data_IF_082960262850
#
_entry.id   IF_082960262850
#
_cell.length_a   1.000
_cell.length_b   1.000
_cell.length_c   1.000
_cell.angle_alpha   90.00
_cell.angle_beta   90.00
_cell.angle_gamma   90.00
#
_symmetry.space_group_name_H-M   'P 1'
#
loop_
_entity.id
_entity.type
_entity.pdbx_description
1 polymer ?
#
# COMPACT_ATOMS: atom_id res chain seq x y z
N UNK A 1 46.91 24.67 -17.66
CA UNK A 1 47.41 23.65 -16.27
C UNK A 1 46.08 23.18 -16.27
N UNK A 2 46.25 21.85 -16.28
CA UNK A 2 46.08 20.73 -15.86
C UNK A 2 45.58 20.67 -14.61
N UNK A 3 44.44 19.50 -14.23
CA UNK A 3 44.12 18.32 -14.45
C UNK A 3 42.75 17.89 -13.86
N UNK A 4 42.19 17.33 -14.54
CA UNK A 4 41.67 16.01 -14.20
C UNK A 4 41.89 15.23 -12.88
N UNK A 5 40.69 15.35 -11.68
CA UNK A 5 40.81 13.88 -10.79
C UNK A 5 39.47 13.94 -9.94
N UNK A 6 38.35 13.88 -11.11
CA UNK A 6 36.73 13.05 -10.69
C UNK A 6 36.90 12.03 -11.27
N UNK A 7 37.87 11.21 -11.06
CA UNK A 7 37.82 9.99 -12.12
C UNK A 7 37.70 8.43 -10.41
N UNK A 8 36.44 8.71 -10.07
CA UNK A 8 35.91 7.62 -8.77
C UNK A 8 34.53 7.82 -9.57
N UNK A 9 35.01 6.33 -9.97
CA UNK A 9 33.40 4.86 -10.05
C UNK A 9 32.45 5.64 -10.86
N UNK A 10 32.10 5.98 -12.20
CA UNK A 10 30.82 5.26 -12.69
C UNK A 10 31.01 4.12 -13.03
N UNK A 11 30.68 3.04 -11.42
CA UNK A 11 30.55 1.85 -11.71
C UNK A 11 29.20 1.86 -13.13
N UNK A 12 30.11 0.66 -13.65
CA UNK A 12 29.18 -0.08 -15.00
C UNK A 12 27.93 -0.38 -14.13
N UNK A 13 27.02 0.11 -14.65
CA UNK A 13 25.66 -0.27 -14.70
C UNK A 13 25.29 -1.25 -15.55
N UNK A 14 25.79 -2.47 -14.96
CA UNK A 14 25.67 -3.82 -15.85
C UNK A 14 24.08 -4.07 -15.67
N UNK A 15 23.79 -4.48 -16.81
CA UNK A 15 22.33 -5.06 -16.64
C UNK A 15 22.09 -5.77 -15.85
N UNK A 16 21.41 -5.34 -15.23
CA UNK A 16 20.58 -6.27 -13.55
C UNK A 16 20.47 -7.77 -14.48
N UNK A 17 20.81 -8.36 -13.58
CA UNK A 17 20.33 -10.27 -13.97
C UNK A 17 18.58 -10.14 -13.56
N UNK A 18 18.21 -11.06 -14.23
CA UNK A 18 16.87 -11.69 -14.18
C UNK A 18 17.02 -12.09 -12.33
N UNK A 19 17.80 -12.77 -11.87
CA UNK A 19 17.51 -13.19 -10.29
C UNK A 19 17.73 -11.63 -9.73
N UNK A 20 18.24 -10.53 -9.64
CA UNK A 20 18.54 -9.83 -8.97
C UNK A 20 17.44 -8.95 -9.36
N UNK A 21 16.81 -8.38 -9.99
CA UNK A 21 15.16 -8.13 -10.33
C UNK A 21 13.72 -8.68 -9.57
N UNK A 22 14.28 -10.38 -9.73
CA UNK A 22 13.60 -11.20 -9.04
C UNK A 22 13.61 -10.63 -7.41
N UNK A 23 14.35 -10.90 -7.08
CA UNK A 23 15.15 -10.52 -5.24
C UNK A 23 14.44 -9.04 -4.85
N UNK A 24 15.00 -7.80 -5.67
CA UNK A 24 14.73 -6.48 -5.46
C UNK A 24 13.24 -6.50 -5.56
N UNK A 25 12.24 -7.23 -6.02
CA UNK A 25 10.58 -7.32 -6.51
C UNK A 25 9.94 -7.92 -5.20
N UNK A 26 10.76 -8.89 -4.54
CA UNK A 26 10.28 -9.77 -3.18
C UNK A 26 10.53 -9.18 -1.98
N UNK A 27 11.91 -8.33 -2.34
CA UNK A 27 12.45 -7.46 -0.80
C UNK A 27 11.11 -6.25 -0.75
N UNK A 28 11.06 -5.59 -2.01
CA UNK A 28 10.05 -4.54 -2.03
C UNK A 28 8.66 -4.61 -2.02
N UNK A 29 8.24 -5.76 -2.07
CA UNK A 29 6.98 -6.57 -1.86
C UNK A 29 6.74 -6.61 -0.27
N UNK A 30 7.54 -7.19 0.13
CA UNK A 30 7.53 -7.68 1.96
C UNK A 30 8.18 -6.28 2.58
N UNK A 31 8.51 -5.40 2.12
CA UNK A 31 9.02 -3.94 2.68
C UNK A 31 8.24 -3.71 2.70
N UNK A 32 6.63 -3.13 1.41
CA UNK A 32 5.94 -2.73 1.62
C UNK A 32 4.22 -2.88 2.62
N UNK A 33 4.53 -4.27 2.33
CA UNK A 33 3.53 -4.78 3.84
C UNK A 33 4.02 -4.88 4.84
N UNK A 34 5.09 -4.92 5.35
CA UNK A 34 5.53 -4.31 6.71
C UNK A 34 5.34 -2.82 6.91
N UNK A 35 4.86 -2.02 6.08
CA UNK A 35 4.49 -0.87 6.53
C UNK A 35 3.03 -0.26 6.46
N UNK A 36 1.85 -1.37 7.00
CA UNK A 36 1.53 -1.42 7.25
C UNK A 36 0.91 -2.18 9.20
N UNK A 37 1.88 -2.44 9.64
CA UNK A 37 2.15 -2.42 11.48
C UNK A 37 2.73 -1.06 11.70
N UNK A 38 1.71 -0.50 12.56
CA UNK A 38 1.89 1.09 12.64
C UNK A 38 3.24 1.07 13.91
N UNK A 39 3.46 -0.25 15.03
CA UNK A 39 4.34 0.04 15.74
C UNK A 39 6.00 0.03 14.23
N UNK A 40 5.96 -0.53 13.22
CA UNK A 40 7.09 -0.53 12.83
C UNK A 40 7.25 0.62 12.04
N UNK A 41 6.16 1.36 11.58
CA UNK A 41 6.09 2.83 11.42
C UNK A 41 6.84 3.71 12.21
N UNK A 42 6.69 3.39 14.08
CA UNK A 42 6.59 4.33 15.16
C UNK A 42 8.05 3.98 15.17
N UNK A 43 9.06 2.63 14.92
CA UNK A 43 10.23 2.37 15.43
C UNK A 43 11.05 3.41 14.14
N UNK A 44 10.73 3.43 12.74
CA UNK A 44 11.18 3.85 11.48
C UNK A 44 11.31 5.85 12.03
N UNK A 45 10.06 6.05 12.72
CA UNK A 45 9.92 7.26 12.88
C UNK A 45 11.14 7.98 14.24
N UNK A 46 11.18 6.87 14.93
CA UNK A 46 11.95 7.24 16.65
C UNK A 46 13.57 7.15 15.77
N UNK A 47 14.06 6.43 14.76
CA UNK A 47 15.27 6.36 14.33
C UNK A 47 15.61 7.70 13.11
N UNK A 48 14.95 8.54 12.92
CA UNK A 48 14.87 9.60 12.20
C UNK A 48 14.80 9.05 10.67
N UNK A 49 14.44 7.65 10.14
CA UNK A 49 14.35 7.31 8.68
C UNK A 49 13.74 8.49 7.85
N UNK A 50 12.34 9.04 8.54
CA UNK A 50 11.50 10.26 7.62
C UNK A 50 12.08 11.02 7.77
N UNK A 51 12.90 11.23 8.02
CA UNK A 51 13.67 13.13 8.19
C UNK A 51 14.60 12.91 6.48
N UNK A 52 15.61 11.72 6.39
CA UNK A 52 16.13 11.72 5.00
C UNK A 52 15.60 11.89 3.61
N UNK A 53 15.26 12.63 3.28
CA UNK A 53 15.24 13.14 1.70
C UNK A 53 15.23 11.89 0.67
N UNK A 54 16.05 10.94 0.68
CA UNK A 54 16.39 9.72 0.42
C UNK A 54 15.36 8.97 0.16
N UNK A 55 15.64 8.86 2.09
CA UNK A 55 14.37 7.48 1.68
C UNK A 55 12.91 7.77 1.80
N UNK A 56 12.35 9.32 1.74
CA UNK A 56 11.28 9.63 1.08
C UNK A 56 10.79 9.78 -0.15
N UNK A 57 11.97 9.69 -0.95
CA UNK A 57 12.24 10.11 -2.48
C UNK A 57 11.69 8.22 -2.66
N UNK A 58 12.39 7.29 -1.63
CA UNK A 58 11.90 6.01 -2.26
C UNK A 58 10.78 5.58 -1.52
N UNK A 59 10.12 5.75 -0.96
CA UNK A 59 8.55 5.88 -0.32
C UNK A 59 7.68 6.75 -1.64
N UNK A 60 8.30 7.59 -2.28
CA UNK A 60 7.34 7.48 -3.67
C UNK A 60 7.75 6.81 -4.68
N UNK A 61 8.76 6.38 -4.48
CA UNK A 61 8.53 5.08 -6.27
C UNK A 61 7.95 3.67 -5.38
N UNK A 62 7.69 3.48 -4.07
CA UNK A 62 6.43 2.19 -3.75
C UNK A 62 4.85 2.69 -3.96
N UNK A 63 5.17 4.26 -4.91
CA UNK A 63 3.75 4.06 -5.12
C UNK A 63 3.27 3.86 -6.27
N UNK A 64 4.09 3.32 -7.10
CA UNK A 64 4.01 1.96 -8.60
C UNK A 64 3.22 1.24 -7.52
N UNK A 65 3.10 0.40 -6.90
CA UNK A 65 2.05 -1.09 -5.88
C UNK A 65 0.73 -0.52 -5.91
N UNK A 66 0.80 0.74 -6.15
CA UNK A 66 -1.15 0.70 -5.80
C UNK A 66 -1.52 0.55 -7.46
N UNK A 67 -0.53 0.44 -8.14
CA UNK A 67 -1.01 -0.05 -9.86
C UNK A 67 -1.79 -2.03 -10.24
N UNK A 68 -2.70 -1.81 -10.54
CA UNK A 68 -3.62 -3.56 -10.43
C UNK A 68 -2.67 -4.16 -11.26
N UNK A 69 -1.49 -3.67 -11.58
CA UNK A 69 -0.53 -4.98 -11.79
C UNK A 69 0.02 -5.54 -11.28
N UNK A 70 0.63 -4.77 -9.97
CA UNK A 70 1.53 -5.27 -8.91
C UNK A 70 0.68 -4.98 -7.64
N UNK A 71 -0.74 -4.71 -7.25
CA UNK A 71 -1.25 -5.01 -6.31
C UNK A 71 -1.76 -6.03 -6.22
N UNK A 72 -2.15 -6.86 -7.08
CA UNK A 72 -2.67 -8.00 -6.93
C UNK A 72 -2.19 -9.26 -6.01
N UNK A 73 -0.16 -8.69 -6.14
CA UNK A 73 0.69 -9.83 -5.07
C UNK A 73 0.54 -9.45 -3.41
N UNK A 74 -0.35 -8.07 -3.08
CA UNK A 74 0.07 -7.77 -1.92
C UNK A 74 -1.55 -8.39 -0.66
N UNK A 75 -0.96 -9.43 0.10
CA UNK A 75 -1.63 -9.97 0.92
C UNK A 75 -2.15 -8.88 1.84
N UNK A 76 -1.53 -7.44 2.42
CA UNK A 76 -2.28 -6.99 3.13
C UNK A 76 -2.68 -5.33 2.21
N UNK A 77 -3.98 -5.17 2.24
CA UNK A 77 -4.14 -3.97 1.45
C UNK A 77 -3.94 -2.44 1.97
N UNK A 78 -4.33 -2.93 3.26
CA UNK A 78 -3.77 -1.60 4.46
C UNK A 78 -2.41 -0.93 3.97
N UNK A 79 -1.59 -1.79 3.79
CA UNK A 79 -0.07 -1.31 3.41
C UNK A 79 -0.07 -0.04 2.36
N UNK A 80 -0.93 0.35 1.21
CA UNK A 80 -1.16 1.37 0.14
C UNK A 80 -1.67 2.07 1.08
N UNK A 81 -2.46 2.15 2.00
CA UNK A 81 -3.24 3.43 2.71
C UNK A 81 -1.88 3.92 3.70
N UNK A 82 -1.25 3.30 4.34
CA UNK A 82 -0.08 3.37 4.89
C UNK A 82 0.89 4.39 4.15
N UNK A 83 1.34 3.85 2.81
CA UNK A 83 2.50 4.26 2.28
C UNK A 83 2.22 5.84 1.56
N UNK A 84 0.52 6.03 1.12
CA UNK A 84 -0.09 7.08 0.82
C UNK A 84 -0.41 8.43 2.09
N UNK A 85 -0.59 7.65 3.25
CA UNK A 85 0.13 8.53 4.53
C UNK A 85 1.13 9.28 4.63
N UNK A 86 2.34 8.45 4.66
CA UNK A 86 3.48 8.38 4.58
C UNK A 86 4.44 9.77 3.86
N UNK A 87 3.32 10.16 2.83
CA UNK A 87 3.60 11.18 1.31
C UNK A 87 3.28 12.60 2.54
N UNK A 88 2.55 12.91 3.83
CA UNK A 88 2.51 13.96 4.40
C UNK A 88 3.28 13.94 5.01
N UNK A 89 4.18 14.91 5.11
CA UNK A 89 4.67 15.93 6.63
C UNK A 89 4.71 15.60 7.54
N UNK A 90 3.48 16.30 7.79
CA UNK A 90 3.02 16.00 9.09
C UNK A 90 2.57 14.78 9.56
N UNK A 91 2.09 13.84 9.05
CA UNK A 91 1.34 12.82 9.60
C UNK A 91 2.94 11.88 9.75
N UNK A 92 4.33 12.07 8.81
CA UNK A 92 5.94 11.28 9.64
C UNK A 92 6.26 11.78 10.73
N UNK A 93 6.15 13.19 10.90
CA UNK A 93 6.16 13.80 12.02
C UNK A 93 5.63 13.11 13.56
N UNK A 94 4.39 13.05 13.11
CA UNK A 94 3.21 12.60 14.59
C UNK A 94 3.93 10.91 14.61
N UNK A 95 3.72 10.41 13.60
CA UNK A 95 4.65 9.18 13.86
C UNK A 95 5.89 8.68 14.88
N UNK A 96 6.62 9.68 15.65
CA UNK A 96 7.15 9.61 16.19
C UNK A 96 6.45 9.64 17.84
N UNK A 97 5.70 9.98 17.58
CA UNK A 97 4.62 9.67 19.19
C UNK A 97 3.30 8.50 19.02
N UNK A 98 3.66 7.81 20.46
CA UNK A 98 3.05 6.54 20.51
C UNK A 98 2.02 6.37 20.51
N UNK A 99 1.18 7.61 20.90
CA UNK A 99 -0.35 7.76 21.00
C UNK A 99 -0.82 7.88 19.45
N UNK A 100 0.13 8.48 18.84
CA UNK A 100 -0.74 8.24 17.03
C UNK A 100 -0.20 6.83 16.68
N UNK A 101 0.64 6.08 16.86
CA UNK A 101 1.10 4.51 16.87
C UNK A 101 -0.50 3.66 17.29
N UNK A 102 -0.49 3.75 18.24
CA UNK A 102 -1.91 3.20 19.36
C UNK A 102 -3.21 3.51 18.54
N UNK A 103 -3.43 4.67 18.57
CA UNK A 103 -4.86 5.67 17.60
C UNK A 103 -4.81 4.28 16.28
N UNK A 104 -3.78 4.57 15.66
CA UNK A 104 -3.49 3.79 14.23
C UNK A 104 -4.12 2.51 14.02
N UNK A 105 -3.46 1.34 15.09
CA UNK A 105 -3.85 -0.04 15.82
C UNK A 105 -5.06 0.09 15.97
N UNK A 106 -5.61 0.64 16.98
CA UNK A 106 -7.07 0.94 17.28
C UNK A 106 -7.81 0.91 16.57
N UNK A 107 -7.59 1.81 15.24
CA UNK A 107 -8.47 1.97 14.05
C UNK A 107 -8.38 0.47 13.53
N UNK A 108 -7.27 0.33 12.59
CA UNK A 108 -7.14 -0.81 12.48
C UNK A 108 -8.27 -2.16 12.61
N UNK A 109 -8.15 -2.37 14.09
CA UNK A 109 -8.59 -3.02 14.84
C UNK A 109 -10.52 -2.99 14.81
N UNK A 110 -10.91 -2.07 14.73
CA UNK A 110 -12.19 -1.66 14.91
C UNK A 110 -12.53 -1.75 13.38
N UNK A 111 -11.77 -1.24 12.47
CA UNK A 111 -12.00 -1.55 10.81
C UNK A 111 -12.16 -3.37 10.96
N UNK A 112 -11.42 -4.32 11.22
CA UNK A 112 -11.44 -5.72 11.15
C UNK A 112 -12.68 -5.97 12.46
N UNK A 113 -12.67 -5.77 13.40
CA UNK A 113 -14.05 -5.82 13.34
C UNK A 113 -15.33 -6.07 13.20
N UNK A 114 -15.86 -4.97 12.48
CA UNK A 114 -16.70 -4.59 11.51
C UNK A 114 -17.00 -4.53 10.53
N UNK A 115 -15.65 -4.99 9.93
CA UNK A 115 -15.62 -5.37 7.86
C UNK A 115 -16.95 -7.13 8.02
N UNK A 116 -16.32 -8.01 9.01
CA UNK A 116 -16.73 -9.05 8.72
C UNK A 116 -19.06 -8.95 8.59
N UNK A 117 -18.68 -8.24 9.57
CA UNK A 117 -20.50 -7.88 9.74
C UNK A 117 -20.69 -7.06 8.23
N UNK A 118 -19.86 -6.19 7.93
CA UNK A 118 -20.32 -5.52 7.26
C UNK A 118 -20.88 -6.04 5.74
N UNK A 119 -19.58 -6.93 5.50
CA UNK A 119 -19.27 -7.52 4.40
C UNK A 119 -20.96 -8.61 4.44
N UNK A 120 -21.10 -9.53 5.19
CA UNK A 120 -22.31 -10.29 5.49
C UNK A 120 -23.47 -9.53 4.65
N UNK A 121 -23.79 -8.49 5.26
CA UNK A 121 -24.67 -7.96 5.07
C UNK A 121 -24.75 -7.01 3.76
N UNK A 122 -23.93 -6.63 2.95
CA UNK A 122 -23.32 -6.46 1.80
C UNK A 122 -23.72 -7.81 0.37
N UNK A 123 -23.40 -8.74 1.13
CA UNK A 123 -23.56 -10.40 0.40
C UNK A 123 -25.06 -10.74 0.32
N UNK A 124 -25.42 -10.40 1.61
CA UNK A 124 -27.07 -10.66 2.01
C UNK A 124 -27.97 -9.77 0.96
N UNK A 125 -27.52 -8.67 0.96
CA UNK A 125 -28.23 -7.52 -0.02
C UNK A 125 -28.09 -7.90 -1.31
N UNK A 126 -27.03 -7.95 -1.72
CA UNK A 126 -26.76 -8.41 -3.22
C UNK A 126 -27.58 -10.03 -4.11
N UNK A 127 -27.34 -10.77 -2.80
CA UNK A 127 -27.95 -12.03 -2.63
C UNK A 127 -30.09 -11.92 -3.30
N UNK A 128 -30.35 -11.20 -2.55
CA UNK A 128 -31.79 -10.53 -2.83
C UNK A 128 -32.30 -9.52 -3.48
N UNK A 129 -31.06 -8.78 -4.09
CA UNK A 129 -31.38 -8.49 -5.35
C UNK A 129 -31.31 -9.49 -6.86
N UNK A 130 -30.34 -9.69 -6.72
CA UNK A 130 -30.33 -11.10 -7.14
C UNK A 130 -31.54 -11.71 -7.68
N UNK A 131 -31.96 -12.47 -6.67
CA UNK A 131 -33.24 -13.37 -6.60
C UNK A 131 -34.68 -12.40 -7.39
N UNK A 132 -34.53 -10.67 -7.02
CA UNK A 132 -35.78 -10.18 -7.56
C UNK A 132 -35.86 -9.93 -8.88
N UNK A 133 -34.40 -9.78 -9.15
CA UNK A 133 -34.24 -9.91 -10.55
C UNK A 133 -34.62 -10.98 -11.75
N UNK A 134 -34.00 -12.35 -11.17
CA UNK A 134 -34.68 -13.41 -11.74
C UNK A 134 -36.24 -13.82 -11.95
N UNK A 135 -37.07 -12.87 -11.11
CA UNK A 135 -38.26 -13.17 -10.70
C UNK A 135 -39.07 -12.42 -11.57
N UNK A 136 -38.35 -11.41 -12.42
CA UNK A 136 -39.29 -10.63 -13.62
C UNK A 136 -39.27 -11.48 -14.78
N UNK A 137 -40.87 -12.09 -15.25
CA UNK A 137 -41.40 -12.33 -16.26
C UNK A 137 -40.91 -11.06 -17.51
N UNK A 138 -40.35 -12.17 -18.95
CA UNK A 138 -41.05 -10.93 -19.58
C UNK A 138 -42.10 -10.78 -19.93
N UNK A 139 -42.67 -9.35 -19.71
CA UNK A 139 -43.97 -8.89 -20.53
C UNK A 139 -43.75 -8.11 -21.36
N UNK A 140 -43.49 -8.33 -22.79
CA UNK A 140 -43.73 -7.23 -23.69
C UNK A 140 -44.09 -8.20 -25.19
N UNK A 141 -45.45 -8.30 -24.92
CA UNK A 141 -45.98 -8.55 -25.87
C UNK A 141 -46.29 -7.57 -27.04
N UNK A 142 -46.34 -7.71 -28.20
CA UNK A 142 -46.48 -6.50 -29.53
C UNK A 142 -48.03 -5.82 -29.19
N UNK A 143 -47.84 -5.03 -29.39
CA UNK A 143 -49.06 -3.79 -29.28
C UNK A 143 -49.46 -4.32 -30.63
N UNK A 144 -50.98 -4.45 -30.96
CA UNK A 144 -51.41 -4.74 -32.41
C UNK A 144 -52.87 -3.39 -32.07
#
# INVERSE_FOLDING_TARGET
MWTCKVSIMASSRGKESAEQAKLRFQVELEFVQCLANPNYLNFLAQRGYFKDQTFINYLKYLLYWKQPEYAKYLKYPQCLHMVELLQYEAFRKELVNSQCTKFIDDQQVLHWQHYTRKRMRLQQAAASLGQQMAQQPDQQGPAS
#
